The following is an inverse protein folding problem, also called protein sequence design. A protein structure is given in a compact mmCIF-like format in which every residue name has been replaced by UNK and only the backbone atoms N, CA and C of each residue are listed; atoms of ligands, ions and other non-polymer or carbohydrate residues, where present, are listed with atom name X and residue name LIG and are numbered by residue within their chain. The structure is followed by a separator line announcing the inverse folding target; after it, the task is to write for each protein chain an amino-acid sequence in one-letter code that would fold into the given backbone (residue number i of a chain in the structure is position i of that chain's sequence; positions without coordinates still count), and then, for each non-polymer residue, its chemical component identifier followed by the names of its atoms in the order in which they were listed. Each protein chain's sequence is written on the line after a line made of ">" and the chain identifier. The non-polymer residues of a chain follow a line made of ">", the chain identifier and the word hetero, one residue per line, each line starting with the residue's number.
data_IF_881149051175
#
_entry.id   IF_881149051175
#
_cell.length_a   1.000
_cell.length_b   1.000
_cell.length_c   1.000
_cell.angle_alpha   90.00
_cell.angle_beta   90.00
_cell.angle_gamma   90.00
#
_symmetry.space_group_name_H-M   'P 1'
#
loop_
_entity.id
_entity.type
_entity.pdbx_description
1 polymer ?
#
# COMPACT_ATOMS: atom_id res chain seq x y z
N UNK A 1 16.44 24.86 -32.04
CA UNK A 1 15.65 23.15 -31.82
C UNK A 1 15.22 23.19 -30.75
N UNK A 2 13.97 23.04 -30.42
CA UNK A 2 13.78 23.07 -29.38
C UNK A 2 13.25 21.36 -29.42
N UNK A 3 14.08 20.63 -28.47
CA UNK A 3 13.90 19.02 -28.12
C UNK A 3 12.33 18.83 -27.77
N UNK A 4 12.26 18.00 -28.71
CA UNK A 4 10.68 17.68 -27.79
C UNK A 4 11.02 16.05 -27.19
N UNK A 5 10.89 17.22 -25.93
CA UNK A 5 10.98 15.77 -24.93
C UNK A 5 9.98 14.85 -25.09
N UNK A 6 10.17 13.27 -25.34
CA UNK A 6 9.43 12.98 -25.57
C UNK A 6 8.06 12.88 -25.01
N UNK A 7 6.80 12.47 -25.60
CA UNK A 7 5.58 11.77 -25.27
C UNK A 7 5.74 10.72 -25.20
N UNK A 8 6.57 9.99 -24.08
CA UNK A 8 6.37 8.54 -24.06
C UNK A 8 5.48 8.23 -23.48
N UNK A 9 4.15 7.85 -24.10
CA UNK A 9 3.43 7.44 -23.70
C UNK A 9 2.62 7.44 -22.60
N UNK A 10 1.63 8.52 -22.68
CA UNK A 10 1.17 8.96 -21.07
C UNK A 10 0.76 7.70 -20.39
N UNK A 11 0.02 6.45 -20.76
CA UNK A 11 -0.29 5.50 -20.32
C UNK A 11 1.36 4.32 -20.05
N UNK A 12 1.78 4.70 -20.49
CA UNK A 12 3.30 4.02 -19.95
C UNK A 12 3.31 3.81 -18.45
N UNK A 13 3.66 4.45 -18.04
CA UNK A 13 3.75 4.77 -16.10
C UNK A 13 2.32 4.05 -15.87
N UNK A 14 0.98 3.93 -16.32
CA UNK A 14 -0.14 3.19 -15.73
C UNK A 14 -0.12 2.24 -15.84
N UNK A 15 0.28 1.51 -17.13
CA UNK A 15 0.40 -0.02 -17.93
C UNK A 15 1.45 -0.36 -17.04
N UNK A 16 2.44 0.00 -16.43
CA UNK A 16 3.94 -0.30 -15.43
C UNK A 16 3.29 -0.74 -14.57
N UNK A 17 2.63 0.62 -13.62
CA UNK A 17 1.63 0.42 -12.18
C UNK A 17 0.69 -0.66 -12.64
N UNK A 18 -0.09 -1.30 -13.23
CA UNK A 18 -1.49 -1.86 -13.28
C UNK A 18 -0.54 -3.84 -13.80
N UNK A 19 0.30 -3.94 -14.05
CA UNK A 19 1.20 -5.12 -14.75
C UNK A 19 2.04 -4.94 -13.31
N UNK A 20 2.89 -4.95 -12.62
CA UNK A 20 3.17 -4.88 -11.74
C UNK A 20 2.60 -5.18 -10.72
N UNK A 21 1.31 -4.50 -10.20
CA UNK A 21 0.10 -4.72 -9.06
C UNK A 21 -0.34 -5.70 -9.21
N UNK A 22 -0.82 -6.57 -10.90
CA UNK A 22 -1.51 -7.52 -10.84
C UNK A 22 -0.56 -8.45 -10.73
N UNK A 23 0.88 -8.46 -10.85
CA UNK A 23 1.66 -9.54 -10.55
C UNK A 23 1.38 -9.84 -8.32
N UNK A 24 1.51 -8.36 -7.89
CA UNK A 24 1.95 -8.49 -6.74
C UNK A 24 0.27 -9.24 -5.99
N UNK A 25 -0.68 -8.99 -6.34
CA UNK A 25 -2.12 -9.68 -6.42
C UNK A 25 -2.07 -11.09 -6.50
N UNK A 26 -1.40 -11.72 -7.67
CA UNK A 26 -1.48 -13.03 -7.79
C UNK A 26 -0.11 -13.96 -6.96
N UNK A 27 0.66 -12.66 -6.44
CA UNK A 27 0.85 -13.70 -5.56
C UNK A 27 0.47 -13.83 -4.14
N UNK A 28 0.09 -12.58 -3.75
CA UNK A 28 -0.63 -12.51 -2.50
C UNK A 28 -2.31 -13.10 -2.39
N UNK A 29 -3.03 -13.53 -3.35
CA UNK A 29 -4.22 -14.40 -3.80
C UNK A 29 -3.48 -15.63 -3.87
N UNK A 30 -2.26 -15.88 -3.88
CA UNK A 30 -1.75 -17.66 -3.98
C UNK A 30 -1.93 -18.23 -5.21
N UNK A 31 -2.62 -17.47 -6.19
CA UNK A 31 -2.18 -17.88 -8.09
C UNK A 31 -0.86 -18.06 -8.40
N UNK A 32 0.02 -17.42 -7.85
CA UNK A 32 1.34 -18.01 -7.96
C UNK A 32 1.77 -17.80 -6.81
N UNK A 33 3.40 -18.82 -6.47
CA UNK A 33 4.08 -18.60 -5.28
C UNK A 33 5.24 -18.17 -5.39
N UNK A 34 5.61 -17.01 -4.34
CA UNK A 34 6.84 -16.10 -4.72
C UNK A 34 7.62 -17.53 -4.17
N UNK A 35 8.91 -17.58 -4.35
CA UNK A 35 9.97 -17.96 -4.14
C UNK A 35 10.53 -17.54 -2.74
N UNK A 36 10.70 -18.26 -1.60
CA UNK A 36 10.98 -17.64 -0.16
C UNK A 36 10.15 -17.33 0.74
N UNK A 37 10.31 -18.04 2.15
CA UNK A 37 9.46 -17.73 2.79
C UNK A 37 8.15 -17.10 2.85
N UNK A 38 6.87 -17.63 3.50
CA UNK A 38 5.37 -16.98 3.15
C UNK A 38 4.95 -15.68 4.06
N UNK A 39 4.99 -14.77 3.52
CA UNK A 39 5.03 -13.63 4.44
C UNK A 39 3.26 -13.37 4.36
N UNK A 40 2.69 -13.89 3.80
CA UNK A 40 1.29 -13.49 3.65
C UNK A 40 0.65 -14.30 4.76
N UNK A 41 1.19 -15.29 5.88
CA UNK A 41 0.87 -15.75 6.96
C UNK A 41 0.71 -14.89 8.10
N UNK A 42 1.64 -13.96 8.08
CA UNK A 42 1.42 -12.51 8.70
C UNK A 42 0.03 -12.10 8.93
N UNK A 43 -0.44 -11.48 7.69
CA UNK A 43 -1.50 -11.22 7.75
C UNK A 43 -2.92 -12.05 8.68
N UNK A 44 -2.94 -13.40 8.25
CA UNK A 44 -3.38 -14.43 8.31
C UNK A 44 -3.52 -14.92 9.94
N UNK A 45 -2.12 -15.03 10.49
CA UNK A 45 -1.93 -15.27 11.78
C UNK A 45 -2.05 -13.82 13.28
N UNK A 46 -1.10 -13.26 12.74
CA UNK A 46 -0.65 -12.24 13.80
C UNK A 46 -1.67 -11.22 13.11
N UNK A 47 -1.85 -10.69 12.08
CA UNK A 47 -2.74 -9.77 11.81
C UNK A 47 -4.06 -9.90 12.43
N UNK A 48 -4.75 -10.86 11.59
CA UNK A 48 -6.03 -11.38 12.74
C UNK A 48 -6.18 -11.96 13.53
N UNK A 49 -5.47 -12.00 14.22
CA UNK A 49 -5.09 -12.65 15.86
C UNK A 49 -5.43 -10.90 16.45
N UNK A 50 -4.67 -10.29 16.70
CA UNK A 50 -4.81 -8.81 16.84
C UNK A 50 -5.96 -8.44 16.70
N UNK A 51 -6.59 -8.29 15.32
CA UNK A 51 -7.92 -7.98 14.64
C UNK A 51 -9.32 -8.46 15.81
N UNK A 52 -8.91 -9.81 16.50
CA UNK A 52 -9.58 -10.81 16.94
C UNK A 52 -9.73 -9.88 18.27
N UNK A 53 -8.93 -9.68 18.99
CA UNK A 53 -8.82 -8.91 20.37
C UNK A 53 -9.14 -7.30 20.21
N UNK A 54 -8.45 -6.39 19.24
CA UNK A 54 -8.62 -5.38 19.02
C UNK A 54 -10.14 -4.80 18.94
N UNK A 55 -11.05 -6.21 18.44
CA UNK A 55 -12.18 -5.81 17.77
C UNK A 55 -13.19 -5.62 19.44
N UNK A 56 -12.65 -6.50 20.52
CA UNK A 56 -13.37 -6.23 21.61
C UNK A 56 -13.19 -4.57 22.40
N UNK A 57 -12.67 -4.40 22.21
CA UNK A 57 -11.72 -2.70 22.69
C UNK A 57 -10.95 -2.22 23.50
N UNK A 58 -10.15 -3.92 23.65
CA UNK A 58 -8.89 -3.78 24.23
C UNK A 58 -7.57 -4.37 23.47
N UNK A 59 -6.49 -3.91 23.56
CA UNK A 59 -5.25 -3.94 22.79
C UNK A 59 -5.07 -5.22 23.49
N UNK A 60 -3.96 -6.26 22.59
CA UNK A 60 -3.31 -7.79 22.42
C UNK A 60 -1.56 -7.25 23.75
N UNK A 61 -2.47 -6.28 24.99
CA UNK A 61 -0.78 -6.27 26.10
C UNK A 61 -0.03 -7.46 26.05
N UNK A 62 -0.46 -8.76 26.34
CA UNK A 62 0.22 -9.96 26.58
C UNK A 62 0.93 -10.50 25.46
N UNK A 63 0.47 -9.46 24.05
CA UNK A 63 1.54 -10.25 23.27
C UNK A 63 2.86 -9.22 22.53
N UNK A 64 4.02 -9.73 22.87
CA UNK A 64 5.25 -9.09 22.59
C UNK A 64 5.17 -8.51 21.06
N UNK A 65 4.64 -9.44 20.39
CA UNK A 65 4.70 -8.83 18.79
C UNK A 65 3.74 -7.55 18.58
N UNK A 66 2.83 -7.27 19.49
CA UNK A 66 1.95 -5.92 19.54
C UNK A 66 3.84 -4.89 20.30
N UNK A 67 4.03 -3.86 19.27
CA UNK A 67 4.95 -2.87 19.45
C UNK A 67 4.24 -1.76 19.20
N UNK A 68 3.32 -1.14 18.99
CA UNK A 68 2.50 -0.05 17.63
C UNK A 68 1.59 0.48 18.33
N UNK A 69 1.67 1.99 18.21
CA UNK A 69 0.66 2.65 18.67
C UNK A 69 -0.55 2.23 18.83
N UNK A 70 -1.33 3.27 19.41
CA UNK A 70 -2.63 3.06 18.90
C UNK A 70 -3.85 2.97 17.50
N UNK A 71 -2.53 4.19 17.10
CA UNK A 71 -3.49 4.31 16.06
C UNK A 71 -2.85 3.32 14.91
N UNK A 72 -1.89 2.54 14.97
CA UNK A 72 -2.09 1.56 13.87
C UNK A 72 -3.17 0.23 14.32
N UNK A 73 -3.86 0.10 14.81
CA UNK A 73 -4.94 -0.36 15.33
C UNK A 73 -5.99 -0.34 13.93
N UNK A 74 -6.01 1.08 13.80
CA UNK A 74 -6.85 1.29 12.67
C UNK A 74 -6.40 0.29 11.26
N UNK A 75 -5.27 0.32 10.85
CA UNK A 75 -5.49 -0.56 10.05
C UNK A 75 -5.09 -2.24 10.12
N UNK A 76 -5.01 -2.26 11.09
CA UNK A 76 -5.95 -3.72 11.91
C UNK A 76 -7.24 -3.83 11.79
N UNK A 77 -8.04 -3.48 12.26
CA UNK A 77 -9.34 -3.18 12.54
C UNK A 77 -10.19 -2.83 10.68
N UNK A 78 -9.50 -2.18 9.79
CA UNK A 78 -10.10 -1.79 8.38
C UNK A 78 -10.73 -2.86 7.87
N UNK A 79 -10.04 -4.03 8.07
CA UNK A 79 -10.23 -5.34 7.27
C UNK A 79 -11.81 -5.71 7.43
N UNK A 80 -12.50 -5.50 9.19
CA UNK A 80 -13.73 -5.93 9.20
C UNK A 80 -15.36 -5.12 9.08
N UNK A 81 -14.63 -4.25 8.27
CA UNK A 81 -15.17 -2.94 6.75
C UNK A 81 -15.77 -3.59 5.78
N UNK A 82 -15.38 -4.84 5.54
CA UNK A 82 -15.22 -5.53 4.43
C UNK A 82 -15.84 -7.13 4.63
N UNK A 83 -17.04 -7.21 5.78
CA UNK A 83 -17.61 -8.44 6.23
C UNK A 83 -17.59 -9.68 5.31
N UNK A 84 -17.51 -9.09 4.01
CA UNK A 84 -18.39 -10.49 2.75
C UNK A 84 -17.03 -10.94 2.23
N UNK A 85 -15.39 -10.08 2.70
CA UNK A 85 -14.64 -11.45 2.41
C UNK A 85 -13.67 -11.78 3.93
N UNK A 86 -13.03 -12.87 3.25
CA UNK A 86 -11.96 -13.25 4.57
C UNK A 86 -11.22 -12.17 5.20
N UNK A 87 -10.59 -12.28 6.07
CA UNK A 87 -9.72 -11.25 6.72
C UNK A 87 -8.50 -10.93 5.80
N UNK A 88 -7.70 -11.56 5.62
CA UNK A 88 -6.70 -11.61 4.36
C UNK A 88 -7.06 -11.32 3.41
N UNK A 89 -7.91 -11.47 2.84
CA UNK A 89 -8.57 -11.04 1.41
C UNK A 89 -9.18 -9.08 1.13
N UNK A 90 -9.75 -9.38 2.27
CA UNK A 90 -10.21 -7.80 2.64
C UNK A 90 -8.78 -7.18 3.17
N UNK A 91 -8.03 -7.42 3.80
CA UNK A 91 -6.77 -6.75 4.23
C UNK A 91 -6.05 -6.00 2.96
N UNK A 92 -5.56 -7.05 2.20
CA UNK A 92 -4.99 -7.47 0.65
C UNK A 92 -5.68 -6.15 -0.13
N UNK A 93 -6.90 -6.18 0.00
CA UNK A 93 -7.62 -5.36 -1.33
C UNK A 93 -7.04 -4.08 -0.42
N UNK A 94 -6.89 -3.68 0.85
CA UNK A 94 -7.18 -2.77 1.86
C UNK A 94 -6.01 -1.79 1.01
N UNK A 95 -4.40 -2.65 1.02
CA UNK A 95 -3.43 -2.32 1.05
C UNK A 95 -2.90 -2.15 -0.56
N UNK A 96 -3.99 -2.62 -1.55
CA UNK A 96 -3.72 -2.86 -2.89
C UNK A 96 -4.64 -1.16 -3.37
N UNK A 97 -5.88 -0.97 -2.30
CA UNK A 97 -6.51 0.01 -2.30
C UNK A 97 -5.40 1.38 -1.78
N UNK A 98 -4.89 1.20 -0.46
CA UNK A 98 -4.08 2.28 -0.49
C UNK A 98 -2.30 2.44 -1.28
N UNK A 99 -2.36 1.57 -2.09
CA UNK A 99 -0.96 1.51 -3.30
C UNK A 99 -1.54 2.68 -4.13
N UNK A 100 -2.65 2.59 -4.79
CA UNK A 100 -3.35 3.26 -5.58
C UNK A 100 -3.44 4.56 -5.15
N UNK A 101 -4.07 4.86 -3.78
CA UNK A 101 -3.92 6.52 -3.47
C UNK A 101 -2.76 6.91 -3.77
N UNK A 102 -1.72 6.31 -3.44
CA UNK A 102 -0.19 6.85 -3.12
C UNK A 102 -0.04 7.14 -4.70
N UNK A 103 -0.34 6.23 -5.80
CA UNK A 103 0.26 6.28 -7.20
C UNK A 103 -0.76 7.60 -7.84
N UNK A 104 -2.32 7.52 -7.22
CA UNK A 104 -3.01 8.81 -7.87
C UNK A 104 -2.34 10.10 -6.81
N UNK A 105 -2.15 9.81 -6.06
CA UNK A 105 -1.27 10.55 -5.22
C UNK A 105 -0.06 11.89 -6.13
N UNK A 106 1.02 10.84 -6.07
CA UNK A 106 2.13 11.13 -6.67
C UNK A 106 2.38 11.64 -8.39
N UNK A 107 1.31 11.13 -8.66
CA UNK A 107 0.74 11.08 -10.26
C UNK A 107 -0.05 12.69 -10.43
N UNK A 108 -0.77 13.36 -9.61
CA UNK A 108 -1.32 14.17 -9.63
C UNK A 108 -0.13 15.39 -9.23
N UNK A 109 0.88 14.99 -8.08
CA UNK A 109 1.58 15.96 -7.62
C UNK A 109 2.75 16.09 -8.66
N UNK A 110 3.19 14.88 -9.54
CA UNK A 110 4.09 14.98 -10.47
C UNK A 110 3.58 16.24 -12.18
N UNK A 111 2.20 15.85 -12.25
CA UNK A 111 1.58 16.85 -13.43
C UNK A 111 1.35 18.16 -13.14
N UNK A 112 1.56 18.30 -12.09
CA UNK A 112 1.58 20.22 -11.62
C UNK A 112 2.61 21.04 -12.27
N UNK A 113 2.45 21.97 -12.79
CA UNK A 113 2.98 23.01 -13.03
C UNK A 113 4.45 23.16 -12.95
N UNK A 114 6.14 23.31 -13.56
CA UNK A 114 7.46 22.87 -12.84
C UNK A 114 7.85 21.64 -12.10
N UNK A 115 6.62 20.78 -11.74
CA UNK A 115 7.01 19.35 -11.26
C UNK A 115 7.31 18.01 -12.30
N UNK A 116 7.30 17.17 -11.49
CA UNK A 116 8.41 15.90 -12.82
C UNK A 116 7.36 14.60 -11.98
N UNK A 117 7.39 13.41 -12.86
CA UNK A 117 6.70 12.48 -12.24
C UNK A 117 7.70 11.30 -11.83
N UNK A 118 8.82 11.86 -11.57
CA UNK A 118 10.04 10.62 -11.21
C UNK A 118 9.61 10.03 -9.63
N UNK A 119 8.81 10.70 -8.87
CA UNK A 119 8.73 10.27 -7.86
C UNK A 119 7.40 8.90 -8.07
N UNK A 120 6.71 9.19 -8.61
CA UNK A 120 5.62 8.45 -9.62
C UNK A 120 6.35 7.30 -10.17
N UNK A 121 7.63 7.18 -10.92
CA UNK A 121 8.11 6.26 -11.52
C UNK A 121 8.62 5.25 -10.69
N UNK A 122 9.40 5.98 -9.16
CA UNK A 122 10.55 5.23 -8.42
C UNK A 122 9.43 4.38 -7.23
N UNK A 123 8.02 4.99 -7.21
CA UNK A 123 7.02 4.24 -6.59
C UNK A 123 6.51 2.83 -7.11
N UNK A 124 6.18 3.58 -8.83
CA UNK A 124 6.20 2.14 -9.63
C UNK A 124 6.94 1.13 -9.91
N UNK A 125 8.26 1.61 -9.90
CA UNK A 125 8.98 0.44 -10.11
C UNK A 125 9.65 -0.31 -8.86
N UNK A 126 9.84 0.77 -7.84
CA UNK A 126 10.62 0.52 -6.68
C UNK A 126 9.57 -0.41 -5.74
N UNK A 127 8.07 -0.23 -5.52
CA UNK A 127 7.42 -1.20 -4.79
C UNK A 127 7.56 -2.86 -5.02
N UNK A 128 7.53 -2.68 -6.19
CA UNK A 128 6.94 -4.14 -6.71
C UNK A 128 8.71 -5.01 -6.29
N UNK A 129 9.54 -4.63 -6.47
CA UNK A 129 10.84 -5.02 -5.92
C UNK A 129 11.00 -5.38 -4.54
N UNK A 130 9.97 -4.81 -3.55
CA UNK A 130 9.94 -5.72 -2.25
C UNK A 130 8.85 -6.80 -1.86
N UNK A 131 8.55 -7.18 -2.88
CA UNK A 131 7.80 -8.65 -4.04
C UNK A 131 6.35 -8.34 -2.87
N UNK A 132 6.07 -9.78 -2.34
CA UNK A 132 4.21 -9.68 -1.80
C UNK A 132 4.20 -9.32 -0.71
N UNK A 133 5.46 -8.81 0.06
CA UNK A 133 5.86 -8.05 1.58
C UNK A 133 5.19 -7.19 1.61
N UNK A 134 5.24 -5.63 0.42
CA UNK A 134 4.42 -4.66 0.31
C UNK A 134 2.85 -4.57 0.73
N UNK A 135 2.22 -5.74 0.15
CA UNK A 135 1.31 -6.08 0.73
C UNK A 135 0.56 -7.01 1.79
N UNK A 136 1.61 -7.63 2.21
CA UNK A 136 1.42 -8.47 3.29
C UNK A 136 1.95 -7.68 4.78
N UNK A 137 2.10 -6.32 4.12
CA UNK A 137 2.68 -5.48 5.66
C UNK A 137 1.38 -4.20 5.73
N UNK A 138 0.73 -3.41 6.87
CA UNK A 138 0.33 -2.58 6.67
C UNK A 138 1.03 -1.00 6.57
N UNK A 139 2.49 -1.35 6.28
CA UNK A 139 2.87 0.14 6.32
C UNK A 139 2.77 0.51 5.02
N UNK A 140 2.17 0.56 3.58
CA UNK A 140 1.26 0.75 2.59
C UNK A 140 0.25 1.80 2.69
N UNK A 141 -0.84 0.78 3.63
CA UNK A 141 -1.50 2.04 4.44
C UNK A 141 -1.18 2.85 4.89
N UNK A 142 -0.13 3.26 5.98
CA UNK A 142 0.70 4.50 6.85
C UNK A 142 1.38 5.14 5.80
N UNK A 143 1.98 4.41 4.54
CA UNK A 143 2.43 5.34 3.76
C UNK A 143 1.42 6.55 2.73
N UNK A 144 0.19 5.93 2.74
CA UNK A 144 -0.28 6.73 2.01
C UNK A 144 -1.14 7.74 3.16
N UNK A 145 -1.57 7.24 3.97
CA UNK A 145 -1.65 8.66 4.88
C UNK A 145 -0.71 9.38 4.73
N UNK A 146 1.09 9.05 4.93
CA UNK A 146 1.76 10.11 5.14
C UNK A 146 2.20 10.88 3.86
N UNK A 147 1.99 10.02 2.74
CA UNK A 147 2.13 10.69 1.63
C UNK A 147 0.58 12.02 1.56
N UNK A 148 -0.44 11.23 1.48
CA UNK A 148 -1.26 12.27 1.54
C UNK A 148 -1.19 13.87 2.57
N UNK A 149 -0.78 13.62 3.52
CA UNK A 149 -0.10 14.51 4.41
C UNK A 149 0.94 15.26 4.47
N UNK A 150 1.75 15.15 3.53
CA UNK A 150 2.71 15.90 2.87
C UNK A 150 2.65 16.49 1.89
N UNK A 151 1.85 16.38 1.10
CA UNK A 151 0.78 16.85 0.04
C UNK A 151 0.00 17.93 0.30
N UNK A 152 -0.86 17.69 1.60
CA UNK A 152 -1.77 19.03 1.90
C UNK A 152 -0.65 20.08 3.06
N UNK A 153 0.14 19.17 3.46
CA UNK A 153 0.76 20.11 4.55
C UNK A 153 1.64 21.07 3.35
N UNK A 154 2.36 20.34 2.34
CA UNK A 154 3.06 21.42 1.17
C UNK A 154 2.13 22.68 0.31
N UNK A 155 0.69 22.66 0.61
CA UNK A 155 -0.08 23.64 0.21
C UNK A 155 -0.25 24.76 0.81
N UNK A 156 0.18 24.78 2.42
CA UNK A 156 0.38 26.04 3.16
C UNK A 156 1.95 25.69 4.09
N UNK A 157 3.04 26.21 2.83
CA UNK A 157 4.06 26.89 3.81
C UNK A 157 3.80 27.85 5.04
N UNK A 158 4.45 27.55 5.74
CA UNK A 158 4.31 28.67 7.19
C UNK A 158 5.83 29.71 7.05
#
# INVERSE_FOLDING_TARGET
>A
MKGTRGAGFPYALLGTWGLTRLLLLLFVFKVFVFPGPDVTSDVSVIYQGWYEILRTGTFPLDDVTWQYPPAAALAILSPGLLPFLDYAHAFFLLAFVADVVVYALLHYAGRRPGKTLRGAWVWVIGVPLLGPTVYARYDVMVTAVAVAALLAGARHPR
#
